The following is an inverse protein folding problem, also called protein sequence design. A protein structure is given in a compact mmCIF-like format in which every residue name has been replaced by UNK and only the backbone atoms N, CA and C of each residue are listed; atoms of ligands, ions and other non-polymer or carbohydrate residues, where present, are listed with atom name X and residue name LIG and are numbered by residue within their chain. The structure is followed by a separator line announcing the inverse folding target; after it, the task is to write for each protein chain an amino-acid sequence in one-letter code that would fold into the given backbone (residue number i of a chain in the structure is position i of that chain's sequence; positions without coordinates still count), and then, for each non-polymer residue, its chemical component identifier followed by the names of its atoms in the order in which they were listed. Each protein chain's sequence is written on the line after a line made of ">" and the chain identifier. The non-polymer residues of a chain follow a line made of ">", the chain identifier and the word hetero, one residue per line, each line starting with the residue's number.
data_IF_965826246886
#
_entry.id   IF_965826246886
#
_cell.length_a   1.000
_cell.length_b   1.000
_cell.length_c   1.000
_cell.angle_alpha   90.00
_cell.angle_beta   90.00
_cell.angle_gamma   90.00
#
_symmetry.space_group_name_H-M   'P 1'
#
loop_
_entity.id
_entity.type
_entity.pdbx_description
1 polymer ?
#
# COMPACT_ATOMS: atom_id res chain seq x y z
N UNK A 1 4.38 -16.70 8.34
CA UNK A 1 5.11 -16.11 7.87
C UNK A 1 5.04 -16.61 6.42
N UNK A 2 4.47 -15.98 5.65
CA UNK A 2 4.33 -16.16 4.42
C UNK A 2 3.67 -15.05 3.98
N UNK A 3 5.28 -14.29 3.22
CA UNK A 3 4.78 -13.45 2.13
C UNK A 3 6.57 -13.09 1.40
N UNK A 4 7.17 -14.06 1.39
CA UNK A 4 9.01 -14.26 1.18
C UNK A 4 9.25 -14.34 -0.37
N UNK A 5 8.12 -14.98 -1.04
CA UNK A 5 8.41 -15.72 -2.39
C UNK A 5 7.97 -15.67 -3.67
N UNK A 6 7.31 -15.11 -4.18
CA UNK A 6 6.79 -14.57 -5.24
C UNK A 6 7.85 -13.92 -6.09
N UNK A 7 8.73 -13.03 -5.80
CA UNK A 7 9.99 -12.52 -7.01
C UNK A 7 10.68 -13.95 -7.08
N UNK A 8 10.68 -14.24 -8.18
CA UNK A 8 11.68 -15.09 -8.98
C UNK A 8 12.84 -14.89 -10.22
N UNK A 9 13.87 -15.27 -10.45
CA UNK A 9 14.74 -14.62 -11.30
C UNK A 9 14.18 -15.16 -12.59
N UNK A 10 13.43 -14.45 -13.83
CA UNK A 10 13.01 -15.09 -15.08
C UNK A 10 14.12 -14.39 -16.01
N UNK A 11 14.33 -15.50 -17.65
CA UNK A 11 14.56 -14.46 -18.36
C UNK A 11 13.36 -13.44 -19.22
N UNK A 12 14.31 -12.14 -19.12
CA UNK A 12 12.62 -11.40 -19.92
C UNK A 12 12.58 -11.74 -21.63
N UNK A 13 11.60 -11.18 -22.01
CA UNK A 13 11.18 -11.67 -23.36
C UNK A 13 11.61 -11.47 -24.45
N UNK A 14 13.39 -10.95 -24.44
CA UNK A 14 13.84 -10.10 -25.19
C UNK A 14 15.21 -10.96 -26.31
N UNK A 15 15.61 -10.33 -27.42
CA UNK A 15 16.49 -11.31 -27.64
C UNK A 15 17.92 -11.63 -26.95
N UNK A 16 18.45 -10.43 -26.84
CA UNK A 16 19.51 -10.82 -25.40
C UNK A 16 19.40 -11.26 -24.04
N UNK A 17 20.40 -11.61 -23.22
CA UNK A 17 20.00 -12.44 -22.24
C UNK A 17 20.26 -11.43 -21.00
N UNK A 18 18.90 -11.21 -20.89
CA UNK A 18 18.44 -10.53 -19.30
C UNK A 18 17.83 -11.88 -18.35
N UNK A 19 18.30 -11.42 -17.24
CA UNK A 19 17.47 -11.99 -16.35
C UNK A 19 17.06 -10.96 -15.45
N UNK A 20 16.08 -11.10 -14.64
CA UNK A 20 15.43 -9.82 -13.68
C UNK A 20 13.97 -10.71 -13.19
N UNK A 21 14.19 -10.22 -11.64
CA UNK A 21 13.44 -10.47 -10.34
C UNK A 21 12.20 -10.02 -10.83
N UNK A 22 11.01 -11.26 -11.06
CA UNK A 22 9.89 -10.64 -11.83
C UNK A 22 9.10 -11.44 -11.05
N UNK A 23 7.79 -11.33 -10.89
CA UNK A 23 6.09 -12.22 -10.36
C UNK A 23 5.62 -12.81 -11.71
N UNK A 24 6.12 -11.86 -13.16
CA UNK A 24 4.85 -12.32 -14.14
C UNK A 24 5.13 -14.34 -14.02
N UNK A 25 4.23 -15.16 -14.56
CA UNK A 25 4.29 -16.74 -14.42
C UNK A 25 4.06 -17.48 -13.49
N UNK A 26 4.50 -16.33 -12.41
CA UNK A 26 4.07 -17.47 -11.07
C UNK A 26 2.77 -18.05 -11.02
N UNK A 27 2.09 -17.08 -10.89
CA UNK A 27 0.27 -17.32 -10.44
C UNK A 27 -0.14 -18.11 -12.25
N UNK A 28 -0.61 -19.43 -12.14
CA UNK A 28 -1.58 -19.99 -13.10
C UNK A 28 -2.21 -19.23 -13.60
N UNK A 29 -3.02 -18.26 -12.66
CA UNK A 29 -4.21 -17.40 -13.14
C UNK A 29 -4.17 -16.01 -12.87
N UNK A 30 -3.92 -14.93 -13.71
CA UNK A 30 -4.03 -14.00 -13.71
C UNK A 30 -4.79 -12.73 -12.63
N UNK A 31 -6.08 -13.49 -12.39
CA UNK A 31 -6.46 -12.76 -10.77
C UNK A 31 -6.01 -13.05 -9.73
N UNK A 32 -4.91 -13.94 -9.64
CA UNK A 32 -3.72 -13.94 -8.30
C UNK A 32 -3.00 -12.95 -8.44
N UNK A 33 -2.46 -12.18 -9.26
CA UNK A 33 -1.49 -11.07 -9.65
C UNK A 33 -2.02 -10.20 -9.53
N UNK A 34 -3.33 -9.66 -10.13
CA UNK A 34 -4.10 -8.79 -10.00
C UNK A 34 -4.76 -8.33 -8.58
N UNK A 35 -5.29 -9.53 -7.77
CA UNK A 35 -5.59 -9.89 -6.13
C UNK A 35 -4.57 -8.97 -5.61
N UNK A 36 -2.99 -9.71 -5.88
CA UNK A 36 -1.96 -9.21 -5.10
C UNK A 36 -1.83 -8.22 -4.86
N UNK A 37 -1.64 -7.40 -6.32
CA UNK A 37 -1.43 -6.13 -6.84
C UNK A 37 -2.31 -4.99 -5.79
N UNK A 38 -3.53 -5.08 -5.89
CA UNK A 38 -4.64 -4.52 -5.60
C UNK A 38 -4.45 -4.14 -3.65
N UNK A 39 -4.30 -5.69 -3.81
CA UNK A 39 -4.22 -5.78 -2.06
C UNK A 39 -3.24 -5.19 -1.51
N UNK A 40 -2.02 -5.16 -1.58
CA UNK A 40 -0.71 -4.29 -1.88
C UNK A 40 -0.95 -3.50 -1.46
N UNK A 41 -1.52 -2.67 -2.37
CA UNK A 41 -2.12 -0.92 -3.24
C UNK A 41 -2.95 -0.62 -2.06
N UNK A 42 -3.72 -1.38 -1.35
CA UNK A 42 -5.11 -1.07 -0.25
C UNK A 42 -4.28 -1.08 0.72
N UNK A 43 -3.08 -1.95 1.33
CA UNK A 43 -2.95 -2.24 2.71
C UNK A 43 -1.57 -1.27 2.77
N UNK A 44 -0.76 -1.10 1.89
CA UNK A 44 0.53 0.24 1.42
C UNK A 44 0.32 0.76 1.68
N UNK A 45 -0.79 1.74 1.12
CA UNK A 45 -0.84 3.25 0.54
C UNK A 45 -2.33 3.43 1.12
N UNK A 46 -3.54 2.87 0.53
CA UNK A 46 -4.87 3.54 0.50
C UNK A 46 -5.06 3.51 2.29
N UNK A 47 -5.06 2.09 2.88
CA UNK A 47 -5.42 2.66 4.77
C UNK A 47 -4.77 3.13 5.52
N UNK A 48 -2.97 3.38 5.20
CA UNK A 48 -2.49 4.40 5.79
C UNK A 48 -2.80 5.56 5.55
N UNK A 49 -2.76 5.67 4.27
CA UNK A 49 -3.23 7.67 3.80
C UNK A 49 -5.12 7.40 4.48
N UNK A 50 -5.63 6.97 4.30
CA UNK A 50 -6.94 7.39 4.99
C UNK A 50 -7.06 7.31 6.33
N UNK A 51 -5.93 6.65 7.32
CA UNK A 51 -5.35 6.77 8.56
C UNK A 51 -4.83 8.13 8.87
N UNK A 52 -3.97 8.51 8.42
CA UNK A 52 -3.51 9.73 8.27
C UNK A 52 -4.15 10.72 8.47
N UNK A 53 -5.41 10.94 7.60
CA UNK A 53 -6.17 12.01 7.11
C UNK A 53 -6.63 11.86 8.22
N UNK A 54 -7.52 11.25 8.43
CA UNK A 54 -8.71 11.29 9.80
C UNK A 54 -7.67 11.76 10.56
N UNK A 55 -6.86 11.16 11.29
CA UNK A 55 -6.24 11.52 12.64
C UNK A 55 -5.46 13.12 12.22
N UNK A 56 -5.25 13.73 11.30
CA UNK A 56 -5.09 15.24 10.94
C UNK A 56 -6.66 16.08 11.38
N UNK A 57 -7.64 15.56 10.63
CA UNK A 57 -8.82 16.15 10.85
C UNK A 57 -9.15 16.12 12.30
N UNK A 58 -9.28 14.64 12.93
CA UNK A 58 -9.60 15.18 14.25
C UNK A 58 -8.48 15.88 15.41
N UNK A 59 -7.46 15.88 14.76
CA UNK A 59 -6.35 16.63 15.49
C UNK A 59 -6.50 18.43 15.34
N UNK A 60 -6.85 18.57 14.31
CA UNK A 60 -7.29 19.94 14.01
C UNK A 60 -8.54 20.37 14.38
N UNK A 61 -9.60 19.48 14.49
CA UNK A 61 -11.22 19.56 14.97
C UNK A 61 -10.56 19.47 16.79
N UNK A 62 -10.10 19.62 17.46
CA UNK A 62 -9.38 19.56 18.86
C UNK A 62 -8.62 20.25 19.12
N UNK A 63 -8.20 21.14 18.37
CA UNK A 63 -7.28 22.33 18.56
C UNK A 63 -8.13 23.50 18.14
N UNK A 64 -9.15 23.41 17.08
CA UNK A 64 -10.02 24.25 17.05
C UNK A 64 -11.24 24.56 18.10
N UNK A 65 -11.43 22.99 18.93
CA UNK A 65 -12.49 23.13 19.80
C UNK A 65 -11.76 23.58 21.04
N UNK A 66 -10.45 23.67 20.99
CA UNK A 66 -9.89 24.00 22.58
C UNK A 66 -9.63 25.99 22.28
N UNK A 67 -9.69 25.76 21.44
CA UNK A 67 -8.99 27.82 21.39
C UNK A 67 -10.42 28.49 21.19
N UNK A 68 -11.41 27.96 20.72
CA UNK A 68 -12.64 28.12 20.78
C UNK A 68 -13.47 28.09 22.39
N UNK A 69 -12.97 27.65 23.20
CA UNK A 69 -13.72 27.12 24.79
C UNK A 69 -13.09 28.61 25.01
N UNK A 70 -14.19 29.28 25.66
CA UNK A 70 -14.35 30.67 26.82
C UNK A 70 -13.23 29.85 27.93
N UNK A 71 -11.81 30.79 28.50
CA UNK A 71 -11.39 30.92 29.64
C UNK A 71 -12.50 30.70 30.65
N UNK A 72 -12.95 29.80 31.53
CA UNK A 72 -13.93 29.73 32.46
C UNK A 72 -13.28 30.55 33.65
N UNK A 73 -13.88 31.75 34.09
CA UNK A 73 -13.44 32.37 35.10
C UNK A 73 -13.27 31.95 36.64
#
# INVERSE_FOLDING_TARGET
>A
MQAVFIFRVQRGPFEEEFYQCVTYGFYSAQWQEQLYTTVSLVLMFLLPLVTLITTYICTFYTISTYQRRPKGN
#
